data_IF_945114009162
#
_entry.id   IF_945114009162
#
_cell.length_a   1.000
_cell.length_b   1.000
_cell.length_c   1.000
_cell.angle_alpha   90.00
_cell.angle_beta   90.00
_cell.angle_gamma   90.00
#
_symmetry.space_group_name_H-M   'P 1'
#
loop_
_entity.id
_entity.type
_entity.pdbx_description
1 polymer ?
#
# COMPACT_ATOMS: atom_id res chain seq x y z
N UNK A 1 4.45 14.70 -6.75
CA UNK A 1 5.12 13.51 -5.60
C UNK A 1 5.68 12.81 -5.84
N UNK A 2 6.68 12.20 -4.50
CA UNK A 2 7.48 10.93 -5.23
C UNK A 2 6.57 9.89 -5.16
N UNK A 3 6.61 8.79 -6.03
CA UNK A 3 6.40 7.40 -6.28
C UNK A 3 6.56 6.30 -5.10
N UNK A 4 5.71 5.35 -4.48
CA UNK A 4 6.35 4.64 -3.70
C UNK A 4 5.34 3.51 -4.13
N UNK A 5 6.04 1.97 -4.61
CA UNK A 5 5.37 0.81 -4.05
C UNK A 5 5.79 -0.31 -2.96
N UNK A 6 4.88 0.24 -1.89
CA UNK A 6 5.27 -0.57 -1.05
C UNK A 6 4.41 -2.38 -1.06
N UNK A 7 5.20 -3.32 0.06
CA UNK A 7 5.13 -4.74 -0.46
C UNK A 7 4.14 -5.09 0.92
N UNK A 8 3.60 -5.81 1.20
CA UNK A 8 3.06 -6.92 2.53
C UNK A 8 3.29 -7.58 1.40
N UNK A 9 3.85 -8.82 2.71
CA UNK A 9 4.67 -10.61 2.34
C UNK A 9 3.64 -11.66 2.85
N UNK A 10 2.48 -11.18 3.65
CA UNK A 10 2.02 -12.32 4.82
C UNK A 10 0.74 -12.28 4.59
N UNK A 11 0.30 -12.09 3.53
CA UNK A 11 -1.73 -12.16 2.93
C UNK A 11 -1.81 -13.49 2.17
N UNK A 12 -0.98 -14.23 2.54
CA UNK A 12 -1.26 -16.02 1.65
C UNK A 12 -3.37 -15.97 2.01
N UNK A 13 -3.84 -15.92 0.87
CA UNK A 13 -5.75 -16.24 0.69
C UNK A 13 -5.76 -14.97 0.00
N UNK A 14 -5.32 -14.06 0.18
CA UNK A 14 -5.98 -13.26 0.40
C UNK A 14 -7.08 -12.87 -1.11
N UNK A 15 -8.19 -12.67 -0.84
CA UNK A 15 -9.32 -12.31 -2.13
C UNK A 15 -9.07 -10.83 -2.51
N UNK A 16 -10.22 -10.95 -4.12
CA UNK A 16 -10.40 -9.61 -4.34
C UNK A 16 -11.20 -8.61 -3.35
N UNK A 17 -11.81 -9.54 -2.51
CA UNK A 17 -12.60 -8.57 -1.58
C UNK A 17 -12.17 -7.99 -0.87
N UNK A 18 -11.58 -8.75 -0.29
CA UNK A 18 -10.56 -8.52 1.05
C UNK A 18 -9.20 -7.50 0.36
N UNK A 19 -8.44 -7.73 -0.61
CA UNK A 19 -8.10 -6.82 -1.50
C UNK A 19 -8.88 -5.55 -1.36
N UNK A 20 -9.55 -5.53 -1.39
CA UNK A 20 -10.64 -3.97 -1.74
C UNK A 20 -10.84 -3.59 -0.66
N UNK A 21 -11.10 -4.04 0.49
CA UNK A 21 -11.41 -3.79 1.73
C UNK A 21 -10.04 -3.05 2.29
N UNK A 22 -8.94 -3.91 2.18
CA UNK A 22 -7.86 -3.40 2.68
C UNK A 22 -7.56 -1.63 2.03
N UNK A 23 -7.50 -2.08 0.60
CA UNK A 23 -7.12 -1.14 -0.20
C UNK A 23 -8.31 0.71 0.33
N UNK A 24 -9.37 0.37 0.68
CA UNK A 24 -10.24 1.00 0.90
C UNK A 24 -10.13 1.60 2.18
N UNK A 25 -9.56 0.94 3.27
CA UNK A 25 -9.21 1.54 4.71
C UNK A 25 -7.92 2.01 4.34
N UNK A 26 -7.08 2.47 3.56
CA UNK A 26 -6.12 3.03 3.14
C UNK A 26 -6.55 4.38 1.97
N UNK A 27 -7.38 4.40 1.61
CA UNK A 27 -8.47 5.35 0.97
C UNK A 27 -9.19 6.53 2.22
N UNK A 28 -9.76 5.84 2.90
CA UNK A 28 -10.39 6.51 4.06
C UNK A 28 -9.12 7.39 4.93
N UNK A 29 -8.11 7.00 5.17
CA UNK A 29 -7.39 7.43 5.85
C UNK A 29 -6.03 8.58 4.75
N UNK A 30 -5.71 8.00 3.83
CA UNK A 30 -5.13 8.78 3.51
C UNK A 30 -4.77 10.44 3.18
N UNK A 31 -5.74 11.03 2.99
CA UNK A 31 -5.52 12.65 3.31
C UNK A 31 -4.68 13.49 4.27
N UNK A 32 -5.25 12.41 5.45
CA UNK A 32 -4.66 12.57 6.82
C UNK A 32 -3.20 13.38 7.03
N UNK A 33 -2.38 11.78 5.65
CA UNK A 33 -1.35 11.74 5.91
C UNK A 33 -0.76 12.22 4.34
N UNK A 34 -1.34 12.92 3.68
CA UNK A 34 -1.29 13.59 2.70
C UNK A 34 -0.23 12.48 1.28
N UNK A 35 -1.49 11.46 1.64
CA UNK A 35 -0.80 10.34 0.25
C UNK A 35 -1.70 9.62 -0.25
N UNK A 36 -1.78 9.62 -1.38
CA UNK A 36 -2.90 9.26 -2.72
C UNK A 36 -2.11 8.07 -3.17
N UNK A 37 -2.90 6.80 -2.56
CA UNK A 37 -3.14 5.61 -3.07
C UNK A 37 -3.51 5.36 -4.18
N UNK A 38 -2.73 4.80 -5.18
CA UNK A 38 -3.48 4.54 -6.69
C UNK A 38 -4.46 3.89 -7.34
N UNK A 39 -3.55 2.34 -6.83
CA UNK A 39 -3.97 1.30 -6.95
C UNK A 39 -3.42 -0.19 -6.09
N UNK A 40 -4.00 -0.95 -6.04
CA UNK A 40 -3.20 -2.57 -5.39
C UNK A 40 -2.92 -3.49 -6.30
N UNK A 41 -2.03 -4.50 -5.97
CA UNK A 41 -2.39 -5.93 -6.76
C UNK A 41 -2.17 -6.95 -5.45
N UNK A 42 -2.63 -8.07 -5.90
CA UNK A 42 -2.31 -9.04 -4.91
C UNK A 42 -1.90 -10.53 -5.94
N UNK A 43 -0.64 -11.51 -4.84
CA UNK A 43 -0.35 -12.76 -5.43
C UNK A 43 -1.02 -13.50 -4.11
N UNK A 44 -1.90 -14.49 -4.03
CA UNK A 44 -2.95 -15.15 -2.76
C UNK A 44 -1.96 -16.27 -2.58
N UNK A 45 -1.29 -16.62 -3.94
CA UNK A 45 -0.34 -17.77 -3.87
C UNK A 45 0.73 -17.81 -2.67
N UNK A 46 1.77 -16.28 -3.03
CA UNK A 46 2.66 -15.95 -2.31
C UNK A 46 2.76 -15.33 -1.10
N UNK A 47 1.01 -14.36 -1.29
CA UNK A 47 0.73 -13.70 0.07
C UNK A 47 1.21 -12.54 -0.20
N UNK A 48 1.99 -11.96 -1.66
CA UNK A 48 2.33 -10.75 -1.81
C UNK A 48 1.21 -10.03 -2.01
N UNK A 49 1.31 -8.70 -1.59
CA UNK A 49 0.57 -7.56 -2.06
C UNK A 49 1.24 -6.49 -2.03
N UNK A 50 0.53 -5.44 -3.15
CA UNK A 50 1.38 -4.28 -3.95
C UNK A 50 0.57 -3.42 -4.08
N UNK A 51 1.08 -2.01 -3.13
CA UNK A 51 0.21 -0.73 -3.50
C UNK A 51 1.27 0.36 -3.90
N UNK A 52 0.65 0.88 -5.07
CA UNK A 52 1.39 1.80 -5.70
C UNK A 52 0.26 3.16 -5.31
N UNK A 53 1.30 4.17 -4.63
CA UNK A 53 0.85 5.47 -3.90
C UNK A 53 2.20 6.49 -4.63
N UNK A 54 1.07 8.05 -4.13
CA UNK A 54 1.92 9.76 -4.18
C UNK A 54 1.92 9.66 -2.87
N UNK A 55 3.21 10.57 -2.54
CA UNK A 55 3.42 11.11 -0.90
C UNK A 55 4.32 11.46 -0.98
N UNK A 56 4.36 12.58 0.52
CA UNK A 56 5.53 13.04 0.48
C UNK A 56 7.05 12.38 1.21
N UNK A 57 6.56 11.05 1.93
CA UNK A 57 7.40 10.63 2.47
C UNK A 57 7.02 8.77 2.13
N UNK A 58 7.99 7.83 2.55
CA UNK A 58 8.27 6.56 2.92
C UNK A 58 7.17 6.91 4.22
N UNK A 59 7.40 7.22 4.99
CA UNK A 59 7.03 6.78 6.69
C UNK A 59 5.62 7.40 6.30
N UNK A 60 5.20 8.78 5.44
CA UNK A 60 4.21 8.62 5.39
C UNK A 60 3.12 7.88 5.17
N UNK A 61 3.64 7.08 4.26
CA UNK A 61 2.60 5.48 3.42
C UNK A 61 2.70 4.67 4.85
N UNK A 62 3.32 4.54 5.48
CA UNK A 62 4.03 3.40 6.77
C UNK A 62 2.60 3.68 7.86
N UNK A 63 2.46 5.34 7.97
CA UNK A 63 1.56 5.72 8.98
C UNK A 63 -0.21 5.31 8.06
N UNK A 64 0.00 5.75 7.13
CA UNK A 64 -1.22 5.00 6.52
C UNK A 64 -1.33 3.87 7.15
N UNK A 65 -0.83 2.67 6.65
CA UNK A 65 -0.89 1.24 6.65
C UNK A 65 -0.89 1.10 8.03
N UNK A 66 -0.18 1.74 9.00
CA UNK A 66 -0.39 1.39 10.52
C UNK A 66 -1.50 2.19 11.20
N UNK A 67 -2.27 3.16 11.15
CA UNK A 67 -3.41 2.69 11.20
C UNK A 67 -4.76 2.44 10.79
N UNK A 68 -4.48 1.83 9.55
CA UNK A 68 -5.37 0.87 8.55
C UNK A 68 -5.33 -0.37 9.05
N UNK A 69 -4.09 -0.79 10.22
CA UNK A 69 -3.99 -2.10 10.61
C UNK A 69 -3.26 -3.03 10.17
N UNK A 70 -2.43 -2.39 8.93
CA UNK A 70 -1.79 -3.70 8.12
C UNK A 70 -0.26 -2.98 7.36
N UNK A 71 0.64 -2.75 8.63
CA UNK A 71 1.78 -2.29 7.80
C UNK A 71 2.68 -3.10 7.00
N UNK A 72 3.21 -1.97 5.82
CA UNK A 72 3.83 -2.81 5.00
C UNK A 72 5.27 -3.26 5.40
N UNK A 73 5.46 -4.39 4.82
CA UNK A 73 6.83 -5.22 5.00
C UNK A 73 7.90 -4.43 4.25
N UNK A 74 7.87 -3.19 3.18
CA UNK A 74 8.87 -3.29 2.31
C UNK A 74 8.02 -1.39 1.42
N UNK A 75 8.61 -0.94 2.04
CA UNK A 75 8.45 0.80 1.33
C UNK A 75 9.50 0.98 0.52
N UNK A 76 9.69 1.30 -0.87
CA UNK A 76 10.67 1.56 -2.36
C UNK A 76 10.41 3.10 -2.70
N UNK A 77 10.84 3.87 -3.08
CA UNK A 77 10.53 4.89 -3.69
C UNK A 77 10.98 4.55 -5.29
N UNK A 78 9.86 4.84 -6.15
CA UNK A 78 9.92 4.52 -7.61
C UNK A 78 10.68 6.01 -7.96
N UNK A 79 11.88 5.37 -8.69
CA UNK A 79 12.67 6.54 -9.50
C UNK A 79 13.16 6.31 -10.60
N UNK A 80 12.74 4.97 -10.98
CA UNK A 80 13.18 5.25 -12.57
C UNK A 80 11.74 3.94 -12.94
N UNK A 81 11.82 4.34 -14.41
CA UNK A 81 10.01 3.83 -14.58
C UNK A 81 10.38 4.09 -16.39
N UNK A 82 10.06 2.45 -17.02
CA UNK A 82 9.70 2.07 -18.07
C UNK A 82 8.67 2.10 -18.92
#
# INVERSE_FOLDING_TARGET
>A
MPQFMDVHTSMVGVTAEGLKAAHQADLDIQDDEGVDFKQAWADPKSGHVFCLSEAPSAEAVQRVHERAGHLADEVHEITVTA
#
